data_IF_723774392625
#
_entry.id   IF_723774392625
#
_cell.length_a   1.000
_cell.length_b   1.000
_cell.length_c   1.000
_cell.angle_alpha   90.00
_cell.angle_beta   90.00
_cell.angle_gamma   90.00
#
_symmetry.space_group_name_H-M   'P 1'
#
loop_
_entity.id
_entity.type
_entity.pdbx_description
1 polymer ?
#
# COMPACT_ATOMS: atom_id res chain seq x y z
N UNK A 1 3.54 7.25 22.98
CA UNK A 1 2.48 7.96 23.02
C UNK A 1 2.15 8.25 21.41
N UNK A 2 0.86 7.17 21.27
CA UNK A 2 0.56 7.70 19.66
C UNK A 2 -0.29 8.53 19.54
N UNK A 3 -0.77 9.45 19.13
CA UNK A 3 -1.27 10.65 18.85
C UNK A 3 -2.22 10.33 17.61
N UNK A 4 -3.01 8.76 17.53
CA UNK A 4 -4.25 8.57 17.08
C UNK A 4 -5.68 8.83 17.99
N UNK A 5 -5.82 9.90 18.38
CA UNK A 5 -7.10 10.16 18.88
C UNK A 5 -8.06 9.59 17.84
N UNK A 6 -8.90 8.34 18.14
CA UNK A 6 -9.66 7.73 17.62
C UNK A 6 -10.83 8.17 17.34
N UNK A 7 -10.82 8.18 15.77
CA UNK A 7 -12.23 9.27 15.44
C UNK A 7 -13.00 8.51 15.89
N UNK A 8 -14.46 8.97 16.10
CA UNK A 8 -15.51 8.50 17.07
C UNK A 8 -15.82 7.05 15.98
N UNK A 9 -16.13 7.04 14.51
CA UNK A 9 -16.28 5.84 13.99
C UNK A 9 -15.45 5.55 12.84
N UNK A 10 -14.02 4.99 12.89
CA UNK A 10 -12.99 4.43 12.16
C UNK A 10 -13.13 3.39 11.35
N UNK A 11 -14.27 2.77 11.21
CA UNK A 11 -14.87 2.45 10.34
C UNK A 11 -15.63 2.96 8.86
N UNK A 12 -15.84 4.10 9.30
CA UNK A 12 -16.50 5.32 8.51
C UNK A 12 -15.51 5.98 7.71
N UNK A 13 -14.04 5.60 7.76
CA UNK A 13 -12.96 6.54 6.96
C UNK A 13 -12.56 5.86 6.61
N UNK A 14 -12.00 6.31 5.22
CA UNK A 14 -10.80 5.73 4.85
C UNK A 14 -9.31 7.01 4.77
N UNK A 15 -8.15 6.67 5.55
CA UNK A 15 -7.02 7.55 5.57
C UNK A 15 -6.14 7.02 4.59
N UNK A 16 -5.84 8.21 3.58
CA UNK A 16 -4.84 8.12 3.16
C UNK A 16 -3.39 8.91 2.99
N UNK A 17 -2.36 8.20 3.04
CA UNK A 17 -0.90 8.92 3.70
C UNK A 17 -0.07 9.40 2.51
N UNK A 18 0.41 10.45 2.64
CA UNK A 18 1.95 10.28 1.68
C UNK A 18 2.76 9.42 2.20
N UNK A 19 3.86 8.92 1.26
CA UNK A 19 4.85 8.24 1.63
C UNK A 19 6.29 8.58 2.68
N UNK A 20 5.89 9.87 3.21
CA UNK A 20 6.73 9.97 4.52
C UNK A 20 6.10 9.00 5.72
N UNK A 21 4.63 8.86 5.85
CA UNK A 21 4.12 8.15 6.89
C UNK A 21 3.53 6.83 6.95
N UNK A 22 3.76 6.42 5.08
CA UNK A 22 3.21 4.86 5.04
C UNK A 22 4.42 3.74 5.48
N UNK A 23 3.91 3.08 6.18
CA UNK A 23 4.60 1.32 6.10
C UNK A 23 4.15 0.76 6.30
N UNK A 24 5.17 -0.93 5.95
CA UNK A 24 4.32 -2.16 6.21
C UNK A 24 3.61 -2.32 7.42
N UNK A 25 4.35 -1.72 8.32
CA UNK A 25 4.09 -2.17 9.95
C UNK A 25 2.69 -1.46 10.38
N UNK A 26 2.93 0.10 10.05
CA UNK A 26 1.62 0.84 10.00
C UNK A 26 0.38 0.58 9.32
N UNK A 27 0.37 0.05 8.52
CA UNK A 27 -0.65 -0.46 7.42
C UNK A 27 -1.07 -2.21 8.44
N UNK A 28 -0.34 -2.93 8.57
CA UNK A 28 -0.97 -3.82 9.33
C UNK A 28 -1.29 -3.71 10.61
N UNK A 29 -1.08 -2.67 11.57
CA UNK A 29 -1.32 -1.81 12.60
C UNK A 29 -2.83 -1.24 12.23
N UNK A 30 -2.99 -0.85 11.46
CA UNK A 30 -4.47 -0.20 10.60
C UNK A 30 -5.03 -1.21 10.49
N UNK A 31 -4.75 -2.77 10.28
CA UNK A 31 -5.63 -3.51 9.63
C UNK A 31 -6.70 -4.16 11.23
N UNK A 32 -5.26 -4.37 11.91
CA UNK A 32 -5.64 -5.21 13.44
C UNK A 32 -6.65 -3.91 13.91
N UNK A 33 -7.09 -2.90 13.54
CA UNK A 33 -7.49 -1.91 14.50
C UNK A 33 -9.17 -1.59 13.92
N UNK A 34 -9.08 -2.21 12.67
CA UNK A 34 -9.91 -2.39 11.46
C UNK A 34 -10.25 -0.35 10.82
N UNK A 35 -8.94 0.26 11.26
CA UNK A 35 -8.96 1.29 10.27
C UNK A 35 -8.09 1.25 8.83
N UNK A 36 -9.39 1.60 8.13
CA UNK A 36 -8.95 1.42 6.44
C UNK A 36 -8.10 2.76 6.12
N UNK A 37 -7.09 2.05 5.26
CA UNK A 37 -6.16 2.99 4.72
C UNK A 37 -5.59 2.62 3.21
N UNK A 38 -4.55 3.54 2.68
CA UNK A 38 -4.34 3.56 1.59
C UNK A 38 -2.77 4.60 1.77
N UNK A 39 -1.89 4.28 1.22
CA UNK A 39 -0.88 5.07 1.33
C UNK A 39 0.31 4.58 -0.10
N UNK A 40 1.26 5.60 -0.41
CA UNK A 40 2.43 5.64 -1.11
C UNK A 40 3.43 5.20 -0.12
N UNK A 41 4.56 4.30 -0.81
CA UNK A 41 5.43 3.54 0.46
C UNK A 41 6.66 3.56 -0.65
N UNK A 42 7.90 4.17 0.73
CA UNK A 42 9.13 3.89 0.32
C UNK A 42 9.69 2.46 -0.35
N UNK A 43 10.53 1.90 -1.36
CA UNK A 43 10.80 0.36 -0.86
C UNK A 43 11.78 -0.15 0.59
N UNK A 44 12.54 0.62 1.07
CA UNK A 44 12.86 0.77 2.26
C UNK A 44 11.91 0.16 3.80
N UNK A 45 10.36 0.52 3.15
CA UNK A 45 9.24 0.59 3.98
C UNK A 45 8.36 -0.67 4.17
N UNK A 46 8.59 -1.32 2.82
CA UNK A 46 7.68 -2.96 2.25
C UNK A 46 8.00 -3.85 2.74
N UNK A 47 9.23 -3.95 3.95
CA UNK A 47 9.15 -5.88 4.59
C UNK A 47 9.02 -6.60 3.72
N UNK A 48 9.84 -6.93 2.76
CA UNK A 48 9.70 -7.81 1.61
C UNK A 48 8.73 -8.16 1.02
N UNK A 49 7.58 -7.29 0.82
CA UNK A 49 6.94 -7.81 0.32
C UNK A 49 7.07 -8.20 -1.35
N UNK A 50 7.09 -9.25 -1.37
CA UNK A 50 7.07 -10.17 -2.62
C UNK A 50 7.14 -9.43 -5.04
N UNK A 51 6.65 -8.02 -4.58
CA UNK A 51 6.42 -7.46 -5.57
C UNK A 51 8.33 -7.10 -6.35
N UNK A 52 7.68 -6.64 -7.97
CA UNK A 52 8.82 -6.24 -8.39
C UNK A 52 9.42 -5.29 -8.28
N UNK A 53 11.19 -5.55 -7.96
CA UNK A 53 11.66 -4.48 -7.62
C UNK A 53 12.07 -3.24 -8.60
N UNK A 54 12.39 -2.25 -7.56
CA UNK A 54 12.81 -0.98 -8.73
C UNK A 54 14.03 -1.16 -9.39
N UNK A 55 14.55 -2.61 -9.81
CA UNK A 55 15.88 -2.82 -10.86
C UNK A 55 14.86 -3.25 -11.98
N UNK A 56 14.05 -4.60 -11.79
CA UNK A 56 13.18 -5.29 -12.51
C UNK A 56 11.65 -3.75 -13.50
N UNK A 57 11.01 -3.04 -12.22
CA UNK A 57 9.85 -2.05 -13.23
C UNK A 57 10.87 -1.47 -13.73
N UNK A 58 12.42 -1.09 -13.63
CA UNK A 58 13.14 0.31 -14.45
C UNK A 58 12.83 0.02 -16.31
N UNK A 59 13.18 -1.30 -16.21
CA UNK A 59 13.12 -1.86 -17.50
C UNK A 59 12.00 -2.11 -18.68
N UNK A 60 10.82 -2.12 -17.89
CA UNK A 60 9.56 -2.42 -18.32
C UNK A 60 8.96 -1.16 -18.71
N UNK A 61 7.83 -0.74 -20.02
CA UNK A 61 7.30 -0.11 -19.92
C UNK A 61 6.56 0.27 -19.36
N UNK A 62 6.43 2.43 -19.97
CA UNK A 62 5.48 3.17 -18.78
C UNK A 62 4.47 2.39 -18.59
N UNK A 63 3.73 2.44 -17.66
CA UNK A 63 2.73 1.90 -17.40
C UNK A 63 2.26 0.39 -16.71
N UNK A 64 3.49 0.13 -17.07
CA UNK A 64 3.66 -1.76 -16.68
C UNK A 64 3.08 -1.49 -14.92
N UNK A 65 2.59 -2.60 -14.83
CA UNK A 65 2.29 -2.81 -13.34
C UNK A 65 2.64 -4.09 -12.63
N UNK A 66 2.35 -4.38 -11.24
CA UNK A 66 2.45 -5.75 -10.38
C UNK A 66 2.56 -5.48 -9.15
N UNK A 67 1.42 -6.47 -8.56
CA UNK A 67 0.77 -6.37 -7.16
C UNK A 67 0.84 -7.32 -6.47
N UNK A 68 0.95 -7.38 -5.65
CA UNK A 68 0.32 -8.89 -4.21
C UNK A 68 -0.61 -8.43 -3.70
N UNK A 69 -1.72 -9.63 -3.27
CA UNK A 69 -2.61 -9.22 -2.20
C UNK A 69 -2.01 -11.08 -1.14
N UNK A 70 -1.29 -9.99 0.27
CA UNK A 70 -1.22 -10.87 1.34
C UNK A 70 -2.54 -11.75 2.43
N UNK A 71 -2.81 -12.85 2.13
CA UNK A 71 -4.05 -12.94 2.82
C UNK A 71 -3.58 -12.91 3.91
N UNK A 72 -2.68 -13.30 4.99
CA UNK A 72 -2.56 -13.35 6.64
C UNK A 72 -2.22 -12.15 6.86
N UNK A 73 -1.95 -10.82 6.19
CA UNK A 73 -1.63 -9.63 6.58
C UNK A 73 -3.18 -8.45 6.06
N UNK A 74 -3.75 -9.20 5.16
CA UNK A 74 -4.61 -8.50 4.25
C UNK A 74 -4.54 -7.33 3.39
N UNK A 75 -2.77 -7.14 3.21
CA UNK A 75 -2.53 -6.00 2.83
C UNK A 75 -2.03 -6.33 1.01
N UNK A 76 -2.58 -5.24 0.34
CA UNK A 76 -2.45 -5.37 -1.00
C UNK A 76 -1.13 -4.78 -0.86
N UNK A 77 -0.57 -5.12 -2.08
CA UNK A 77 0.53 -4.23 -2.91
C UNK A 77 0.46 -4.02 -4.09
N UNK A 78 0.86 -2.76 -4.83
CA UNK A 78 1.09 -2.44 -5.99
C UNK A 78 2.04 -1.62 -6.42
N UNK A 79 3.05 -1.92 -7.55
CA UNK A 79 4.08 -0.76 -7.81
C UNK A 79 3.41 -0.86 -9.61
N UNK A 80 3.88 0.33 -10.10
CA UNK A 80 3.62 0.60 -11.05
C UNK A 80 5.01 1.73 -11.67
N UNK A 81 5.14 1.56 -13.29
CA UNK A 81 6.27 2.39 -13.92
C UNK A 81 5.55 3.47 -14.14
N UNK A 82 5.96 4.46 -13.41
CA UNK A 82 6.11 6.19 -14.43
C UNK A 82 7.09 6.87 -14.50
N UNK A 83 7.42 7.94 -14.07
CA UNK A 83 8.55 8.48 -14.27
C UNK A 83 9.75 8.00 -13.52
N UNK A 84 9.04 7.81 -12.61
CA UNK A 84 10.06 7.28 -11.29
C UNK A 84 8.66 5.81 -10.47
N UNK A 85 9.30 4.80 -10.23
CA UNK A 85 8.52 3.74 -9.84
C UNK A 85 7.66 4.38 -8.85
N UNK A 86 6.29 4.09 -8.77
CA UNK A 86 5.09 4.14 -7.29
C UNK A 86 5.09 3.00 -7.16
N UNK A 87 4.99 2.80 -6.14
CA UNK A 87 4.35 1.77 -4.71
C UNK A 87 3.53 2.41 -3.53
N UNK A 88 2.21 1.32 -3.49
CA UNK A 88 0.90 1.55 -2.83
C UNK A 88 1.01 0.62 -1.92
N UNK A 89 1.00 0.47 -0.60
CA UNK A 89 0.00 -0.08 0.44
C UNK A 89 -1.59 0.13 0.27
N UNK A 90 -2.67 -0.86 0.62
CA UNK A 90 -3.51 -0.49 1.25
C UNK A 90 -4.10 -1.67 2.00
N UNK A 91 -5.17 -1.77 2.46
CA UNK A 91 -5.62 -2.61 3.98
C UNK A 91 -7.15 -2.50 3.31
N UNK A 92 -7.74 -1.59 2.51
CA UNK A 92 -9.15 -1.57 2.47
C UNK A 92 -9.33 -1.80 0.72
N UNK A 93 -8.76 -1.37 -0.18
CA UNK A 93 -8.88 -2.05 -1.69
C UNK A 93 -7.66 -2.52 -2.28
N UNK A 94 -8.49 -4.28 -2.23
CA UNK A 94 -7.57 -4.53 -3.57
C UNK A 94 -8.61 -4.43 -5.08
N UNK A 95 -7.35 -3.86 -5.77
CA UNK A 95 -8.26 -4.06 -6.93
C UNK A 95 -8.97 -4.91 -7.89
N UNK A 96 -10.09 -4.81 -8.07
CA UNK A 96 -10.97 -5.38 -9.01
C UNK A 96 -10.20 -5.06 -10.53
N UNK A 97 -9.58 -5.94 -11.06
CA UNK A 97 -8.95 -6.11 -12.13
C UNK A 97 -9.87 -5.53 -13.52
N UNK A 98 -9.85 -4.07 -13.86
CA UNK A 98 -10.55 -3.39 -15.22
C UNK A 98 -10.22 -4.52 -16.28
N UNK A 99 -10.82 -5.26 -16.81
CA UNK A 99 -10.90 -5.55 -18.29
C UNK A 99 -10.68 -4.78 -19.55
N UNK A 100 -9.69 -4.51 -20.06
CA UNK A 100 -9.73 -3.84 -21.14
C UNK A 100 -9.96 -4.69 -22.57
#
# INVERSE_FOLDING_TARGET
MSKLSVTETPENHVFYFDNFFTSFDLMKSLTEKNVCATGTVRYNRMNSCPIKTDKVMKKEERGASDYRFDEKTKLFAITWKDNNNVKVLSNYEALEPQTT
#
